data_IF_854790491327
#
_entry.id   IF_854790491327
#
_cell.length_a   1.000
_cell.length_b   1.000
_cell.length_c   1.000
_cell.angle_alpha   90.00
_cell.angle_beta   90.00
_cell.angle_gamma   90.00
#
_symmetry.space_group_name_H-M   'P 1'
#
loop_
_entity.id
_entity.type
_entity.pdbx_description
1 polymer ?
#
# COMPACT_ATOMS: atom_id res chain seq x y z
N UNK A 1 17.69 -2.04 29.58
CA UNK A 1 18.94 -1.62 28.86
C UNK A 1 18.98 -2.89 28.07
N UNK A 2 18.28 -3.09 27.42
CA UNK A 2 18.79 -3.97 25.51
C UNK A 2 18.47 -3.20 24.25
N UNK A 3 19.77 -2.77 23.93
CA UNK A 3 20.20 -2.09 22.79
C UNK A 3 19.65 -3.31 21.44
N UNK A 4 18.36 -2.90 21.08
CA UNK A 4 18.31 -3.61 19.57
C UNK A 4 19.24 -3.50 18.70
N UNK A 5 20.57 -3.96 18.45
CA UNK A 5 21.38 -3.28 17.37
C UNK A 5 20.28 -3.44 16.26
N UNK A 6 20.26 -2.18 15.86
CA UNK A 6 19.74 -1.54 14.51
C UNK A 6 20.82 -1.43 13.34
N UNK A 7 21.84 -2.11 13.37
CA UNK A 7 22.33 -2.49 12.35
C UNK A 7 22.06 -2.49 11.09
N UNK A 8 21.22 -2.24 10.53
CA UNK A 8 20.69 -2.19 8.96
C UNK A 8 21.55 -2.00 8.25
N UNK A 9 22.48 -3.37 8.08
CA UNK A 9 23.48 -2.92 7.02
C UNK A 9 22.60 -3.63 5.61
N UNK A 10 22.72 -1.87 4.98
CA UNK A 10 22.08 -1.91 3.61
C UNK A 10 22.22 -3.13 2.57
N UNK A 11 21.02 -3.80 2.87
CA UNK A 11 21.22 -5.22 2.10
C UNK A 11 21.14 -5.15 0.67
N UNK A 12 21.89 -5.70 0.28
CA UNK A 12 21.24 -5.85 -1.37
C UNK A 12 20.52 -6.95 -1.68
N UNK A 13 19.33 -6.53 -0.59
CA UNK A 13 18.19 -7.23 -1.19
C UNK A 13 17.29 -6.70 -2.08
N UNK A 14 16.98 -7.95 -2.94
CA UNK A 14 16.17 -8.02 -4.07
C UNK A 14 14.90 -7.68 -3.73
N UNK A 15 14.32 -7.18 -4.72
CA UNK A 15 13.05 -6.08 -4.60
C UNK A 15 12.35 -7.12 -5.64
N UNK A 16 11.21 -7.53 -5.10
CA UNK A 16 10.03 -8.51 -6.42
C UNK A 16 8.99 -6.95 -6.70
N UNK A 17 8.93 -7.26 -7.95
CA UNK A 17 7.98 -6.49 -8.86
C UNK A 17 6.67 -7.12 -9.18
N UNK A 18 5.75 -7.27 -8.04
CA UNK A 18 4.80 -7.73 -8.62
C UNK A 18 3.68 -7.32 -9.66
N UNK A 19 3.06 -8.06 -10.70
CA UNK A 19 2.28 -6.70 -11.33
C UNK A 19 0.94 -7.61 -11.63
N UNK A 20 0.06 -6.08 -11.34
CA UNK A 20 -1.39 -6.86 -11.22
C UNK A 20 -2.35 -6.98 -13.06
N UNK A 21 -2.89 -7.35 -13.70
CA UNK A 21 -3.23 -7.01 -14.74
C UNK A 21 -4.82 -6.42 -14.63
N UNK A 22 -5.18 -5.12 -15.25
CA UNK A 22 -6.29 -4.48 -15.69
C UNK A 22 -6.33 -3.84 -14.56
N UNK A 23 -7.78 -3.14 -14.41
CA UNK A 23 -8.17 -2.12 -13.27
C UNK A 23 -8.75 -3.10 -12.11
N UNK A 24 -8.23 -2.73 -10.79
CA UNK A 24 -8.04 -3.51 -9.09
C UNK A 24 -9.17 -2.35 -8.59
N UNK A 25 -9.97 -3.23 -7.71
CA UNK A 25 -10.24 -2.30 -6.85
C UNK A 25 -9.81 -2.06 -5.75
N UNK A 26 -9.60 -0.59 -4.83
CA UNK A 26 -9.13 0.28 -3.97
C UNK A 26 -8.93 -0.39 -2.47
N UNK A 27 -10.02 -0.55 -2.06
CA UNK A 27 -10.08 -1.44 -1.13
C UNK A 27 -9.57 -2.58 -0.90
N UNK A 28 -9.78 -3.37 -1.60
CA UNK A 28 -9.19 -4.88 -2.11
C UNK A 28 -7.92 -5.20 -1.76
N UNK A 29 -7.36 -3.97 -2.18
CA UNK A 29 -5.44 -4.19 -3.10
C UNK A 29 -4.75 -3.36 -1.80
N UNK A 30 -5.73 -2.66 -1.41
CA UNK A 30 -5.04 -1.54 0.25
C UNK A 30 -4.94 -2.48 1.21
N UNK A 31 -6.52 -3.72 1.83
CA UNK A 31 -6.32 -4.50 2.84
C UNK A 31 -5.02 -5.36 2.15
N UNK A 32 -5.00 -6.10 1.01
CA UNK A 32 -4.14 -6.87 0.79
C UNK A 32 -2.70 -6.59 1.18
N UNK A 33 -2.35 -4.71 0.87
CA UNK A 33 -1.15 -4.58 1.24
C UNK A 33 -1.04 -4.36 2.75
N UNK A 34 -2.04 -3.88 3.00
CA UNK A 34 -1.61 -3.92 5.06
C UNK A 34 -1.81 -5.60 5.31
N UNK A 35 -2.19 -6.58 4.98
CA UNK A 35 -1.71 -7.62 5.36
C UNK A 35 -0.78 -8.57 5.32
N UNK A 36 -0.35 -8.17 4.14
CA UNK A 36 1.05 -8.25 3.59
C UNK A 36 2.48 -8.08 4.43
N UNK A 37 1.81 -6.42 5.07
CA UNK A 37 2.93 -5.91 5.69
C UNK A 37 2.38 -6.62 7.18
N UNK A 38 1.33 -7.15 7.99
CA UNK A 38 0.77 -7.74 9.17
C UNK A 38 1.55 -9.02 9.01
N UNK A 39 1.83 -9.88 8.08
CA UNK A 39 2.20 -11.67 7.83
C UNK A 39 3.30 -11.28 8.02
N UNK A 40 4.58 -9.74 7.85
CA UNK A 40 5.69 -9.85 7.42
C UNK A 40 6.77 -10.59 8.52
N UNK A 41 7.74 -11.56 7.97
CA UNK A 41 8.65 -12.39 8.87
C UNK A 41 9.78 -11.54 8.26
N UNK A 42 10.33 -11.94 9.54
CA UNK A 42 11.97 -11.51 8.98
C UNK A 42 12.61 -12.37 7.64
N UNK A 43 13.69 -11.65 7.60
CA UNK A 43 14.46 -11.86 6.05
C UNK A 43 13.00 -11.85 5.13
N UNK A 44 11.65 -11.60 4.86
CA UNK A 44 10.28 -11.37 4.00
C UNK A 44 11.39 -10.49 3.08
N UNK A 45 10.98 -10.85 1.52
CA UNK A 45 11.97 -9.28 0.29
C UNK A 45 10.36 -8.76 0.11
N UNK A 46 11.44 -7.54 0.26
CA UNK A 46 10.75 -6.11 -0.11
C UNK A 46 9.40 -6.75 -1.77
N UNK A 47 8.31 -5.95 -1.77
CA UNK A 47 7.73 -6.25 -2.83
C UNK A 47 7.45 -4.54 -3.45
N UNK A 48 7.20 -3.99 -4.87
CA UNK A 48 6.68 -3.35 -5.26
C UNK A 48 5.50 -3.58 -6.22
N UNK A 49 4.18 -3.12 -6.09
CA UNK A 49 3.15 -3.25 -6.63
C UNK A 49 2.85 -2.30 -7.48
N UNK A 50 2.46 -2.86 -9.07
CA UNK A 50 2.29 -2.43 -10.30
C UNK A 50 1.10 -2.56 -10.43
N UNK A 51 0.02 -1.74 -10.53
CA UNK A 51 -1.62 -1.72 -10.89
C UNK A 51 -2.45 -0.90 -11.20
N UNK A 52 -3.43 -0.59 -11.69
CA UNK A 52 -4.24 0.46 -11.81
C UNK A 52 -5.72 -0.02 -11.29
N UNK A 53 -6.18 1.58 -10.70
CA UNK A 53 -8.04 1.24 -9.93
C UNK A 53 -8.61 1.14 -10.95
N UNK A 54 -9.80 1.13 -11.03
CA UNK A 54 -11.02 1.67 -10.83
C UNK A 54 -11.40 3.09 -10.43
N UNK A 55 -11.87 3.86 -11.19
CA UNK A 55 -12.24 4.95 -10.76
C UNK A 55 -12.30 5.64 -9.12
N UNK A 56 -11.71 6.12 -8.33
CA UNK A 56 -11.84 6.55 -6.67
C UNK A 56 -11.17 7.64 -6.41
N UNK A 57 -12.17 8.13 -5.43
CA UNK A 57 -11.29 9.35 -4.69
C UNK A 57 -10.96 8.72 -3.07
N UNK A 58 -9.63 9.12 -2.81
CA UNK A 58 -9.03 8.21 -1.34
C UNK A 58 -8.35 9.90 -0.36
N UNK A 59 -9.19 9.83 0.62
CA UNK A 59 -8.85 10.69 0.83
C UNK A 59 -7.65 10.37 2.33
N UNK A 60 -6.71 10.76 2.31
CA UNK A 60 -5.36 10.44 3.33
C UNK A 60 -5.97 11.05 5.20
N UNK A 61 -5.25 11.27 6.03
CA UNK A 61 -5.15 11.44 7.40
C UNK A 61 -5.66 12.88 7.24
N UNK A 62 -4.80 13.82 6.48
CA UNK A 62 -5.46 15.11 6.17
C UNK A 62 -6.35 15.19 5.43
N UNK A 63 -6.95 14.58 4.79
CA UNK A 63 -7.99 14.75 3.81
C UNK A 63 -9.48 15.40 4.44
N UNK A 64 -10.20 16.24 4.15
CA UNK A 64 -11.06 16.98 4.39
C UNK A 64 -12.46 16.77 3.56
N UNK A 65 -13.68 16.22 3.78
CA UNK A 65 -14.58 15.90 2.80
C UNK A 65 -14.86 16.99 1.97
N UNK A 66 -14.82 18.38 2.33
CA UNK A 66 -14.87 19.24 2.01
C UNK A 66 -13.94 19.55 0.34
N UNK A 67 -12.83 18.81 0.47
CA UNK A 67 -11.86 18.38 -1.09
C UNK A 67 -12.20 17.94 -1.90
N UNK A 68 -13.58 17.07 -1.75
CA UNK A 68 -14.49 16.62 -2.72
C UNK A 68 -15.32 17.52 -3.02
N UNK A 69 -15.57 17.81 -4.36
CA UNK A 69 -16.44 18.88 -4.48
C UNK A 69 -17.72 18.29 -5.00
N UNK A 70 -17.53 17.33 -6.28
CA UNK A 70 -18.38 16.64 -7.16
C UNK A 70 -18.00 14.99 -7.42
N UNK A 71 -18.57 14.10 -6.39
CA UNK A 71 -17.81 12.79 -6.94
C UNK A 71 -18.71 12.06 -7.43
N UNK A 72 -19.68 12.56 -7.99
CA UNK A 72 -21.06 11.82 -8.65
C UNK A 72 -21.46 10.16 -8.00
N UNK A 73 -21.32 9.47 -8.97
CA UNK A 73 -21.51 8.32 -8.73
C UNK A 73 -19.73 7.19 -8.29
N UNK A 74 -18.68 8.15 -8.31
CA UNK A 74 -17.00 7.56 -7.78
C UNK A 74 -17.30 7.25 -6.12
N UNK A 75 -16.78 6.37 -6.22
CA UNK A 75 -16.68 6.36 -4.32
C UNK A 75 -15.23 7.40 -3.91
N UNK A 76 -15.73 7.70 -2.86
CA UNK A 76 -14.88 8.71 -1.84
C UNK A 76 -14.50 7.34 -0.73
N UNK A 77 -13.27 6.84 -0.22
CA UNK A 77 -11.92 5.84 0.54
C UNK A 77 -11.80 6.82 1.96
#
# INVERSE_FOLDING_TARGET
MQSADLSHEPGSGSIVTRRFEGLQDYSLIQEKMQQFVADRQAGAIDEIWLLQHRPVFTQGINGQPEHVLDAGDIPVV
#
